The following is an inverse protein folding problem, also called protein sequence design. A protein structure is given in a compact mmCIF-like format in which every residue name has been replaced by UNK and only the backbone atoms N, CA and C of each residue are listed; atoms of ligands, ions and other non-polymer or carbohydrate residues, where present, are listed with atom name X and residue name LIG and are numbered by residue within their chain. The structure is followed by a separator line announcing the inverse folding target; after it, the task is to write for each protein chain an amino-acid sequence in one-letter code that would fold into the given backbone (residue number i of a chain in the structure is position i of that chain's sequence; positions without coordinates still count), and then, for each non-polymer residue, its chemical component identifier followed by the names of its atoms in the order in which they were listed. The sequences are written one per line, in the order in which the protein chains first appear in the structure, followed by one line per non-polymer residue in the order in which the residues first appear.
data_IF_264668078533
#
_entry.id   IF_264668078533
#
_cell.length_a   1.000
_cell.length_b   1.000
_cell.length_c   1.000
_cell.angle_alpha   90.00
_cell.angle_beta   90.00
_cell.angle_gamma   90.00
#
_symmetry.space_group_name_H-M   'P 1'
#
loop_
_entity.id
_entity.type
_entity.pdbx_description
1 polymer ?
#
# COMPACT_ATOMS: atom_id res chain seq x y z
N UNK A 1 3.08 16.38 -5.32
CA UNK A 1 1.77 16.52 -5.86
C UNK A 1 1.51 15.51 -6.66
N UNK A 2 2.21 14.83 -7.50
CA UNK A 2 2.16 14.15 -8.73
C UNK A 2 1.89 13.01 -8.37
N UNK A 3 2.03 12.32 -7.07
CA UNK A 3 1.43 10.83 -6.83
C UNK A 3 0.11 10.96 -6.68
N UNK A 4 -0.75 12.27 -6.20
CA UNK A 4 -1.93 12.65 -5.94
C UNK A 4 -2.55 12.91 -7.85
N UNK A 5 -1.79 13.79 -8.58
CA UNK A 5 -2.21 13.67 -9.82
C UNK A 5 -2.05 12.12 -10.52
N UNK A 6 -1.35 11.47 -10.31
CA UNK A 6 -1.46 10.47 -10.52
C UNK A 6 -2.27 9.30 -10.53
N UNK A 7 -2.61 9.07 -8.57
CA UNK A 7 -3.61 8.42 -8.12
C UNK A 7 -5.10 8.95 -8.79
N UNK A 8 -5.54 10.02 -9.33
CA UNK A 8 -6.69 10.48 -9.45
C UNK A 8 -7.05 9.87 -10.70
N UNK A 9 -6.07 10.33 -11.71
CA UNK A 9 -6.08 9.58 -13.19
C UNK A 9 -6.48 7.87 -13.22
N UNK A 10 -5.19 7.13 -12.35
CA UNK A 10 -5.48 5.76 -12.14
C UNK A 10 -6.87 5.43 -11.25
N UNK A 11 -7.20 6.09 -10.48
CA UNK A 11 -8.03 5.14 -9.64
C UNK A 11 -10.06 6.42 -9.17
N UNK A 12 -9.75 7.03 -9.93
CA UNK A 12 -10.79 8.01 -9.90
C UNK A 12 -11.93 8.11 -11.43
N UNK A 13 -10.61 8.52 -11.89
CA UNK A 13 -11.36 9.65 -13.61
C UNK A 13 -11.22 8.35 -14.81
N UNK A 14 -9.90 8.48 -14.71
CA UNK A 14 -9.86 6.86 -16.17
C UNK A 14 -9.55 5.52 -15.77
N UNK A 15 -9.31 5.39 -15.06
CA UNK A 15 -9.12 3.78 -14.54
C UNK A 15 -8.75 2.41 -15.54
N UNK A 16 -7.40 2.92 -16.10
CA UNK A 16 -6.67 2.17 -17.29
C UNK A 16 -6.77 0.93 -17.23
N UNK A 17 -6.43 0.06 -17.83
CA UNK A 17 -6.74 -1.89 -17.97
C UNK A 17 -4.91 -1.90 -17.95
N UNK A 18 -4.68 -0.92 -18.23
CA UNK A 18 -2.79 -1.62 -18.56
C UNK A 18 -2.10 0.04 -18.10
N UNK A 19 -1.18 0.32 -16.82
CA UNK A 19 -0.54 1.07 -16.55
C UNK A 19 1.27 0.40 -17.01
N UNK A 20 1.97 1.35 -17.77
CA UNK A 20 3.23 0.81 -17.75
C UNK A 20 4.50 2.20 -17.04
N UNK A 21 5.24 1.71 -15.95
CA UNK A 21 6.01 2.46 -15.58
C UNK A 21 7.32 1.96 -15.72
N UNK A 22 8.05 3.22 -16.11
CA UNK A 22 9.44 2.87 -16.50
C UNK A 22 10.90 3.52 -15.45
N UNK A 23 11.57 2.38 -15.08
CA UNK A 23 12.55 2.58 -14.00
C UNK A 23 14.14 2.34 -14.73
N UNK A 24 14.98 2.68 -13.91
CA UNK A 24 16.32 2.45 -14.05
C UNK A 24 17.22 1.78 -12.77
N UNK A 25 18.03 1.12 -12.41
CA UNK A 25 18.46 0.18 -13.74
C UNK A 25 18.47 -1.31 -13.37
N UNK A 26 18.16 -2.30 -14.34
CA UNK A 26 18.57 -3.69 -13.93
C UNK A 26 19.51 -4.11 -14.02
N UNK A 27 19.29 -5.26 -13.11
CA UNK A 27 20.52 -5.95 -12.82
C UNK A 27 22.09 -6.23 -13.52
N UNK A 28 22.73 -6.49 -12.64
CA UNK A 28 24.21 -6.40 -13.15
C UNK A 28 23.81 -7.94 -14.23
N UNK A 29 25.13 -7.21 -15.66
CA UNK A 29 24.41 -8.61 -16.69
C UNK A 29 23.36 -8.54 -17.14
N UNK A 30 22.49 -7.68 -17.27
CA UNK A 30 21.17 -7.65 -17.90
C UNK A 30 21.38 -6.33 -18.94
N UNK A 31 19.97 -6.45 -19.68
CA UNK A 31 19.39 -5.12 -20.20
C UNK A 31 18.18 -4.29 -19.65
N UNK A 32 17.44 -5.27 -19.04
CA UNK A 32 16.33 -5.10 -18.84
C UNK A 32 15.32 -5.95 -17.65
N UNK A 33 15.10 -5.95 -16.90
CA UNK A 33 14.29 -6.40 -15.66
C UNK A 33 12.83 -5.87 -15.71
N UNK A 34 12.03 -6.94 -15.78
CA UNK A 34 10.64 -6.91 -16.42
C UNK A 34 9.51 -7.95 -16.07
N UNK A 35 8.21 -7.89 -16.60
CA UNK A 35 7.31 -8.25 -16.17
C UNK A 35 7.42 -10.32 -16.82
N UNK A 36 6.77 -11.16 -15.98
CA UNK A 36 6.46 -11.68 -14.89
C UNK A 36 7.24 -11.36 -13.89
N UNK A 37 7.09 -10.73 -12.68
CA UNK A 37 7.35 -10.89 -11.34
C UNK A 37 7.75 -12.15 -10.48
N UNK A 38 8.77 -12.00 -9.78
CA UNK A 38 9.08 -13.42 -8.84
C UNK A 38 7.68 -13.49 -7.61
N UNK A 39 7.97 -14.46 -7.00
CA UNK A 39 6.68 -14.52 -5.94
C UNK A 39 7.50 -14.36 -4.51
N UNK A 40 6.76 -13.90 -3.40
CA UNK A 40 5.13 -13.64 -3.65
C UNK A 40 4.36 -12.89 -4.09
N UNK A 41 3.28 -13.42 -4.66
CA UNK A 41 2.57 -12.42 -4.83
C UNK A 41 1.21 -12.19 -4.17
N UNK A 42 0.91 -11.07 -3.54
CA UNK A 42 -0.51 -10.56 -2.44
C UNK A 42 -1.63 -11.83 -3.04
N UNK A 43 -2.07 -12.63 -1.84
CA UNK A 43 -3.20 -13.51 -2.29
C UNK A 43 -4.38 -12.89 -2.04
N UNK A 44 -4.56 -11.57 -2.39
CA UNK A 44 -5.83 -11.31 -1.92
C UNK A 44 -6.42 -10.61 -3.36
N UNK A 45 -5.45 -10.77 -4.74
CA UNK A 45 -5.66 -10.44 -5.72
C UNK A 45 -6.76 -11.40 -6.74
N UNK A 46 -7.37 -11.27 -7.75
CA UNK A 46 -7.58 -11.97 -8.25
C UNK A 46 -6.80 -12.68 -9.42
N UNK A 47 -7.02 -14.03 -9.53
CA UNK A 47 -6.18 -14.73 -10.31
C UNK A 47 -5.90 -14.22 -11.71
N UNK A 48 -7.13 -13.43 -11.93
CA UNK A 48 -6.79 -13.23 -13.47
C UNK A 48 -5.76 -12.00 -13.93
N UNK A 49 -5.87 -11.06 -12.78
CA UNK A 49 -4.75 -10.07 -12.70
C UNK A 49 -3.22 -10.94 -13.39
N UNK A 50 -2.57 -11.82 -12.32
CA UNK A 50 -1.13 -12.48 -12.48
C UNK A 50 -1.26 -13.26 -13.71
N UNK A 51 -2.31 -13.78 -14.43
CA UNK A 51 -2.36 -14.46 -15.87
C UNK A 51 -2.49 -13.50 -16.81
N UNK A 52 -3.02 -11.90 -16.66
CA UNK A 52 -3.30 -11.46 -17.89
C UNK A 52 -1.68 -10.54 -17.59
N UNK A 53 -1.22 -10.19 -16.33
CA UNK A 53 0.49 -9.87 -16.41
C UNK A 53 1.40 -10.57 -16.99
N UNK A 54 1.38 -11.79 -17.13
CA UNK A 54 2.28 -13.23 -17.33
C UNK A 54 1.56 -12.87 -19.14
N UNK A 55 0.99 -12.45 -19.48
CA UNK A 55 0.64 -12.56 -20.75
C UNK A 55 0.97 -11.40 -21.60
N UNK A 56 0.80 -9.96 -20.71
CA UNK A 56 1.86 -8.79 -21.51
C UNK A 56 3.46 -8.85 -21.38
N UNK A 57 4.20 -9.33 -20.01
CA UNK A 57 5.11 -9.70 -19.94
C UNK A 57 5.89 -11.04 -21.25
N UNK A 58 5.21 -11.85 -21.08
CA UNK A 58 5.77 -12.36 -22.55
C UNK A 58 5.73 -11.55 -23.91
N UNK A 59 4.34 -10.84 -24.17
CA UNK A 59 4.18 -10.03 -25.34
C UNK A 59 6.01 -8.99 -25.24
N UNK A 60 6.09 -8.60 -24.04
CA UNK A 60 7.15 -7.54 -24.10
C UNK A 60 8.49 -8.19 -23.98
N UNK A 61 8.88 -9.69 -23.71
CA UNK A 61 9.81 -9.89 -23.73
C UNK A 61 10.13 -10.29 -25.44
N UNK A 62 8.57 -11.55 -25.94
CA UNK A 62 8.92 -12.14 -26.97
C UNK A 62 9.31 -11.05 -28.37
N UNK A 63 8.62 -9.77 -28.12
CA UNK A 63 8.95 -8.43 -29.18
C UNK A 63 10.36 -8.11 -29.06
N UNK A 64 11.15 -8.31 -28.01
CA UNK A 64 12.37 -8.07 -28.20
C UNK A 64 13.25 -8.95 -28.21
N UNK A 65 12.83 -10.51 -28.68
CA UNK A 65 13.72 -11.62 -29.10
C UNK A 65 13.65 -11.69 -30.76
N UNK A 66 12.50 -11.00 -31.35
CA UNK A 66 12.22 -10.62 -32.60
C UNK A 66 12.87 -9.83 -33.25
N UNK A 67 13.09 -8.75 -32.44
CA UNK A 67 13.84 -7.29 -32.87
C UNK A 67 15.35 -7.67 -32.28
N UNK A 68 16.06 -9.27 -31.91
CA UNK A 68 17.35 -9.28 -32.16
C UNK A 68 17.94 -8.53 -30.69
N UNK A 69 16.95 -7.76 -29.68
CA UNK A 69 17.83 -7.55 -28.59
C UNK A 69 17.78 -8.53 -27.02
N UNK A 70 19.35 -8.94 -26.76
CA UNK A 70 19.20 -9.97 -25.86
C UNK A 70 19.05 -8.77 -24.64
N UNK A 71 18.93 -9.79 -23.54
CA UNK A 71 19.26 -9.32 -21.85
C UNK A 71 17.71 -9.10 -21.47
N UNK A 72 17.05 -9.35 -21.58
CA UNK A 72 15.56 -9.06 -20.88
C UNK A 72 15.54 -10.27 -19.76
N UNK A 73 14.99 -10.09 -18.82
CA UNK A 73 14.90 -11.03 -17.06
C UNK A 73 13.86 -10.68 -16.63
N UNK A 74 13.49 -11.96 -16.25
CA UNK A 74 12.43 -11.79 -15.55
C UNK A 74 11.90 -12.82 -14.15
N UNK A 75 11.05 -12.87 -13.13
CA UNK A 75 11.04 -13.71 -11.96
C UNK A 75 12.34 -13.69 -11.62
N UNK A 76 13.07 -15.45 -11.42
CA UNK A 76 13.81 -15.40 -10.48
C UNK A 76 15.41 -14.74 -11.16
N UNK A 77 15.15 -14.04 -11.90
CA UNK A 77 16.38 -13.16 -12.87
C UNK A 77 16.26 -11.87 -12.35
N UNK A 78 15.39 -11.11 -11.04
CA UNK A 78 15.60 -9.75 -10.10
C UNK A 78 15.04 -10.22 -9.21
N UNK A 79 14.84 -9.24 -8.49
CA UNK A 79 14.30 -8.84 -6.99
C UNK A 79 12.73 -9.05 -7.03
N UNK A 80 12.12 -8.26 -7.52
CA UNK A 80 10.91 -7.60 -7.75
C UNK A 80 9.81 -8.75 -7.21
N UNK A 81 8.97 -8.49 -6.27
CA UNK A 81 8.09 -8.93 -5.84
C UNK A 81 6.76 -8.51 -6.70
N UNK A 82 5.31 -8.61 -5.85
CA UNK A 82 4.05 -7.98 -6.19
C UNK A 82 3.33 -7.83 -5.17
N UNK A 83 4.16 -8.11 -3.71
CA UNK A 83 3.77 -8.53 -2.60
C UNK A 83 3.31 -6.92 -1.73
N UNK A 84 4.34 -5.95 -1.54
CA UNK A 84 4.44 -4.66 -1.48
C UNK A 84 3.21 -3.68 -2.20
N UNK A 85 2.44 -2.95 -1.42
CA UNK A 85 1.22 -2.24 -2.46
C UNK A 85 1.51 -0.43 -2.54
N UNK A 86 3.29 -0.02 -2.27
CA UNK A 86 3.15 1.25 -2.40
C UNK A 86 4.13 2.01 -3.59
N UNK A 87 4.09 0.89 -4.32
CA UNK A 87 4.92 1.47 -5.69
C UNK A 87 3.55 1.78 -6.32
N UNK A 88 3.56 2.60 -7.44
CA UNK A 88 2.79 3.25 -8.38
C UNK A 88 2.42 1.95 -9.58
N UNK A 89 3.31 0.66 -10.02
CA UNK A 89 3.01 -0.24 -10.46
C UNK A 89 1.84 -1.53 -9.41
N UNK A 90 2.29 -1.63 -8.20
CA UNK A 90 1.67 -2.49 -7.52
C UNK A 90 0.45 -1.90 -6.96
N UNK A 91 0.09 -0.69 -6.52
CA UNK A 91 -1.25 -0.53 -6.27
C UNK A 91 -2.02 -0.72 -7.33
N UNK A 92 -1.76 -0.75 -8.84
CA UNK A 92 -2.71 -1.16 -9.48
C UNK A 92 -3.15 -2.28 -9.61
N UNK A 93 -2.74 -2.99 -9.22
CA UNK A 93 -3.11 -4.45 -8.74
C UNK A 93 -4.06 -4.99 -7.60
N UNK A 94 -4.77 -4.07 -6.85
CA UNK A 94 -5.10 -3.77 -5.81
C UNK A 94 -6.79 -3.35 -6.65
N UNK A 95 -6.53 -2.63 -7.78
CA UNK A 95 -7.48 -1.63 -8.67
C UNK A 95 -7.91 -2.29 -9.73
N UNK A 96 -7.93 -4.02 -9.71
CA UNK A 96 -7.91 -4.86 -10.85
C UNK A 96 -7.41 -4.36 -12.57
N UNK A 97 -6.11 -3.46 -12.28
CA UNK A 97 -5.40 -3.00 -13.73
C UNK A 97 -3.81 -3.52 -13.70
N UNK A 98 -3.33 -4.04 -14.91
CA UNK A 98 -2.18 -4.69 -15.16
C UNK A 98 -1.31 -3.49 -14.80
N UNK A 99 -0.56 -3.34 -13.81
CA UNK A 99 0.72 -2.74 -13.71
C UNK A 99 2.04 -3.09 -13.97
N UNK A 100 2.73 -2.71 -15.32
CA UNK A 100 4.02 -2.61 -15.72
C UNK A 100 4.76 -2.22 -15.26
N UNK A 101 6.20 -2.77 -14.67
CA UNK A 101 7.67 -2.02 -14.49
C UNK A 101 8.93 -2.89 -15.16
N UNK A 102 9.29 -1.45 -15.68
CA UNK A 102 10.90 -2.41 -16.59
C UNK A 102 11.84 -1.41 -15.86
N UNK A 103 12.98 -2.44 -15.30
CA UNK A 103 14.16 -1.56 -15.04
C UNK A 103 14.83 -1.59 -16.32
N UNK A 104 15.40 -0.49 -17.27
CA UNK A 104 16.27 -0.36 -18.32
C UNK A 104 17.67 -0.28 -17.89
N UNK A 105 18.75 -1.00 -17.58
CA UNK A 105 20.03 -0.51 -18.18
C UNK A 105 20.74 0.80 -19.11
N UNK A 106 20.92 1.83 -18.19
CA UNK A 106 21.05 3.27 -18.65
C UNK A 106 22.03 4.38 -18.29
N UNK A 107 22.77 5.54 -18.88
CA UNK A 107 22.68 6.64 -18.08
C UNK A 107 22.98 7.61 -19.63
N UNK A 108 23.21 9.19 -19.17
CA UNK A 108 23.60 9.76 -20.23
C UNK A 108 24.89 9.51 -20.56
N UNK A 109 25.62 9.25 -19.36
CA UNK A 109 27.16 8.72 -19.51
C UNK A 109 27.49 7.45 -19.96
N UNK A 110 28.12 6.86 -21.12
CA UNK A 110 28.29 5.36 -21.79
C UNK A 110 28.53 4.87 -20.72
N UNK A 111 28.14 3.76 -20.65
CA UNK A 111 28.41 2.60 -19.51
C UNK A 111 28.58 1.07 -20.22
N UNK A 112 29.13 0.69 -19.52
CA UNK A 112 28.74 -1.08 -19.78
C UNK A 112 28.13 -2.02 -18.90
N UNK A 113 27.76 -3.24 -20.14
CA UNK A 113 27.23 -3.93 -19.41
C UNK A 113 27.94 -5.38 -19.04
N UNK A 114 28.33 -4.85 -17.52
CA UNK A 114 29.24 -5.80 -17.48
C UNK A 114 29.28 -7.65 -16.83
N UNK A 115 30.59 -8.39 -17.00
CA UNK A 115 30.59 -10.28 -17.10
C UNK A 115 29.86 -10.51 -16.02
N UNK A 116 28.77 -11.15 -15.99
CA UNK A 116 28.28 -12.01 -15.00
C UNK A 116 28.04 -13.22 -15.61
N UNK A 117 29.28 -14.47 -15.48
CA UNK A 117 29.17 -15.83 -15.83
C UNK A 117 27.79 -16.22 -15.31
N UNK A 118 27.59 -16.43 -14.52
CA UNK A 118 25.90 -16.93 -14.21
C UNK A 118 24.93 -16.35 -14.73
N UNK A 119 24.92 -15.60 -15.53
CA UNK A 119 23.40 -14.91 -16.29
C UNK A 119 23.62 -15.51 -17.99
N UNK A 120 25.06 -15.94 -18.08
CA UNK A 120 25.07 -16.37 -19.84
C UNK A 120 24.92 -17.74 -20.24
N UNK A 121 24.25 -18.45 -19.64
CA UNK A 121 23.68 -19.96 -19.67
C UNK A 121 22.01 -19.28 -19.79
N UNK A 122 21.73 -19.60 -20.95
CA UNK A 122 19.91 -19.36 -21.48
C UNK A 122 18.57 -20.05 -20.31
N UNK A 123 18.32 -19.79 -19.61
CA UNK A 123 17.40 -20.15 -19.08
C UNK A 123 16.29 -19.70 -19.23
N UNK A 124 14.31 -20.15 -18.40
CA UNK A 124 13.22 -19.59 -18.48
C UNK A 124 12.99 -17.94 -18.26
N UNK A 125 13.88 -17.63 -17.20
CA UNK A 125 13.86 -16.22 -17.37
C UNK A 125 14.92 -15.21 -17.99
N UNK A 126 15.56 -16.16 -18.67
CA UNK A 126 16.63 -15.10 -19.45
C UNK A 126 16.99 -16.16 -20.84
N UNK A 127 16.13 -16.09 -21.73
CA UNK A 127 16.51 -17.42 -22.92
C UNK A 127 17.16 -16.99 -24.03
N UNK A 128 17.34 -15.23 -23.72
CA UNK A 128 18.37 -14.54 -24.82
C UNK A 128 19.31 -13.87 -23.81
N UNK A 129 19.96 -14.32 -23.51
CA UNK A 129 21.55 -13.09 -22.48
C UNK A 129 22.32 -12.39 -23.36
N UNK A 130 22.29 -11.10 -22.91
CA UNK A 130 23.47 -10.02 -23.07
C UNK A 130 24.79 -10.32 -23.12
N UNK A 131 25.80 -10.64 -23.95
CA UNK A 131 27.06 -10.35 -23.70
C UNK A 131 27.46 -9.36 -23.11
N UNK A 132 29.33 -8.91 -22.57
CA UNK A 132 29.59 -7.82 -22.39
C UNK A 132 30.00 -7.12 -23.31
N UNK A 133 29.61 -5.67 -23.15
CA UNK A 133 29.57 -4.74 -24.28
C UNK A 133 29.54 -3.48 -23.67
N UNK A 134 30.05 -2.38 -24.54
CA UNK A 134 29.69 -1.22 -24.21
C UNK A 134 28.54 -0.76 -24.22
N UNK A 135 27.13 0.43 -23.96
CA UNK A 135 26.31 0.53 -23.23
C UNK A 135 26.16 1.99 -23.58
N UNK A 136 25.31 2.22 -24.71
CA UNK A 136 25.19 3.70 -25.35
C UNK A 136 23.52 3.97 -24.85
N UNK A 137 23.43 5.50 -24.25
CA UNK A 137 21.41 5.78 -23.95
C UNK A 137 20.91 5.27 -24.95
N UNK A 138 21.40 5.60 -25.95
CA UNK A 138 20.44 5.27 -27.24
C UNK A 138 19.91 4.21 -27.19
N UNK A 139 20.83 3.04 -27.21
CA UNK A 139 20.09 1.47 -26.62
C UNK A 139 19.32 1.23 -25.73
N UNK A 140 19.23 1.94 -24.61
CA UNK A 140 18.35 1.96 -23.37
C UNK A 140 16.96 2.44 -24.10
N UNK A 141 16.92 3.51 -24.82
CA UNK A 141 16.11 4.26 -25.56
C UNK A 141 15.32 3.52 -26.58
N UNK A 142 16.03 2.97 -27.31
CA UNK A 142 15.50 1.66 -28.49
C UNK A 142 14.92 0.24 -27.91
N UNK A 143 14.91 -0.12 -26.81
CA UNK A 143 14.67 -0.72 -26.10
C UNK A 143 13.19 -0.46 -25.24
N UNK A 144 13.60 0.98 -25.26
CA UNK A 144 11.93 1.63 -24.09
C UNK A 144 11.13 1.67 -24.74
N UNK A 145 11.36 2.40 -26.53
CA UNK A 145 10.31 2.34 -27.20
C UNK A 145 9.74 0.85 -27.76
N UNK A 146 10.28 0.03 -28.55
CA UNK A 146 9.92 -1.51 -28.57
C UNK A 146 8.86 -2.13 -27.01
N UNK A 147 9.23 -1.77 -26.03
CA UNK A 147 8.25 -2.20 -25.03
C UNK A 147 7.21 -1.98 -24.46
N UNK A 148 7.25 0.11 -25.23
CA UNK A 148 5.96 1.02 -25.81
C UNK A 148 5.18 0.09 -26.57
N UNK A 149 5.83 0.19 -27.55
CA UNK A 149 5.02 -0.86 -28.99
C UNK A 149 4.30 -2.34 -28.59
N UNK A 150 5.52 -2.75 -27.79
CA UNK A 150 4.58 -4.33 -27.71
C UNK A 150 3.47 -4.37 -26.83
N UNK A 151 3.54 -3.38 -25.45
CA UNK A 151 2.03 -2.95 -24.66
C UNK A 151 1.05 -2.64 -25.05
N UNK A 152 1.26 -1.50 -26.41
CA UNK A 152 0.02 -0.74 -27.22
C UNK A 152 -0.59 -1.39 -28.46
N UNK A 153 0.66 -2.96 -28.73
CA UNK A 153 0.17 -3.90 -29.77
C UNK A 153 -0.54 -4.89 -29.35
N UNK A 154 -0.37 -5.38 -27.99
CA UNK A 154 -1.28 -6.37 -26.98
C UNK A 154 -2.51 -5.37 -26.96
N UNK A 155 -2.16 -3.97 -26.21
CA UNK A 155 -3.77 -4.21 -26.04
C UNK A 155 -4.46 -3.79 -26.89
N UNK A 156 -4.37 -3.46 -28.39
CA UNK A 156 -4.74 -3.25 -29.36
C UNK A 156 -5.44 -4.66 -30.14
N UNK A 157 -5.15 -5.79 -29.72
CA UNK A 157 -5.13 -7.05 -30.14
C UNK A 157 -5.98 -7.50 -29.15
N UNK A 158 -6.21 -7.33 -27.89
CA UNK A 158 -7.13 -7.79 -26.91
C UNK A 158 -7.47 -6.76 -26.22
N UNK A 159 -8.15 -6.01 -26.78
CA UNK A 159 -8.82 -4.42 -26.14
C UNK A 159 -10.06 -5.13 -25.50
N UNK A 160 -11.05 -6.17 -26.13
CA UNK A 160 -12.37 -7.06 -25.38
C UNK A 160 -11.91 -7.36 -24.49
N UNK A 161 -10.44 -8.49 -24.24
CA UNK A 161 -10.39 -9.40 -23.39
C UNK A 161 -10.27 -8.42 -21.93
N UNK A 162 -9.27 -7.24 -22.85
CA UNK A 162 -8.73 -5.88 -21.60
C UNK A 162 -9.65 -5.80 -20.64
N UNK A 163 -10.76 -4.65 -21.07
CA UNK A 163 -12.12 -4.36 -20.83
C UNK A 163 -12.71 -5.57 -20.14
N UNK A 164 -12.83 -7.17 -20.88
CA UNK A 164 -13.94 -8.04 -19.94
C UNK A 164 -13.14 -8.48 -18.53
N UNK A 165 -11.86 -8.66 -18.37
CA UNK A 165 -11.21 -9.19 -17.46
C UNK A 165 -10.88 -7.69 -16.33
N UNK A 166 -11.18 -6.50 -16.70
CA UNK A 166 -11.26 -5.50 -15.50
C UNK A 166 -12.72 -5.71 -14.60
N UNK A 167 -13.69 -5.69 -15.51
CA UNK A 167 -14.99 -5.56 -15.28
C UNK A 167 -15.03 -7.18 -14.28
N UNK A 168 -14.72 -8.33 -14.69
CA UNK A 168 -14.60 -9.69 -14.00
C UNK A 168 -13.83 -9.49 -13.02
N UNK A 169 -13.07 -9.04 -12.51
CA UNK A 169 -12.22 -8.98 -11.98
C UNK A 169 -12.68 -8.00 -10.63
N UNK A 170 -13.63 -7.04 -10.67
CA UNK A 170 -14.60 -6.38 -10.24
C UNK A 170 -15.31 -6.76 -9.64
N UNK A 171 -16.45 -7.32 -10.83
CA UNK A 171 -17.41 -8.17 -10.29
C UNK A 171 -17.27 -9.37 -9.18
N UNK A 172 -16.15 -10.00 -8.93
CA UNK A 172 -15.78 -10.95 -8.03
C UNK A 172 -15.66 -10.51 -7.16
N UNK A 173 -14.84 -9.25 -6.47
CA UNK A 173 -14.75 -8.32 -5.49
C UNK A 173 -15.81 -8.08 -4.91
N UNK A 174 -16.53 -7.50 -5.73
CA UNK A 174 -18.20 -7.29 -4.88
C UNK A 174 -18.92 -8.38 -4.64
N UNK A 175 -18.71 -9.51 -5.62
CA UNK A 175 -19.81 -10.67 -5.06
C UNK A 175 -19.21 -11.86 -3.82
N UNK A 176 -17.66 -11.48 -3.84
CA UNK A 176 -17.22 -11.90 -2.15
C UNK A 176 -17.25 -11.05 -1.53
N UNK A 177 -17.40 -9.74 -1.34
CA UNK A 177 -17.56 -8.72 -0.11
C UNK A 177 -19.47 -8.98 0.18
N UNK A 178 -20.16 -9.45 -0.86
CA UNK A 178 -21.55 -9.55 -1.11
C UNK A 178 -21.84 -11.68 -0.46
N UNK A 179 -21.05 -12.38 -0.43
CA UNK A 179 -21.95 -13.28 0.62
C UNK A 179 -20.36 -13.40 1.38
N UNK A 180 -20.63 -14.63 2.36
CA UNK A 180 -19.33 -15.43 3.02
C UNK A 180 -18.33 -15.64 2.22
N UNK A 181 -17.24 -15.09 2.43
CA UNK A 181 -15.57 -15.56 2.01
C UNK A 181 -15.09 -15.56 2.87
N UNK A 182 -13.71 -16.66 2.53
CA UNK A 182 -12.63 -16.90 3.76
C UNK A 182 -11.25 -16.85 2.31
N UNK A 183 -10.89 -15.92 2.24
CA UNK A 183 -9.34 -15.75 1.71
C UNK A 183 -8.15 -16.54 2.48
N UNK A 184 -7.52 -17.10 1.32
CA UNK A 184 -6.59 -17.91 2.14
C UNK A 184 -5.45 -16.95 2.40
N UNK A 185 -4.54 -17.62 3.61
CA UNK A 185 -3.28 -17.19 3.58
C UNK A 185 -2.10 -17.56 4.49
N UNK A 186 -0.83 -17.40 4.59
CA UNK A 186 0.19 -18.21 5.11
C UNK A 186 -0.47 -19.38 6.41
N UNK A 187 -0.95 -17.77 7.40
CA UNK A 187 -1.32 -18.53 8.66
C UNK A 187 -2.40 -19.76 8.56
N UNK A 188 -3.89 -19.59 7.60
CA UNK A 188 -4.50 -20.55 7.59
C UNK A 188 -4.22 -21.64 6.89
N UNK A 189 -2.81 -21.54 6.17
CA UNK A 189 -2.68 -22.96 5.27
C UNK A 189 -1.65 -23.74 6.64
N UNK A 190 -0.94 -22.75 7.14
CA UNK A 190 -0.30 -23.90 8.22
C UNK A 190 -1.21 -24.23 9.63
N UNK A 191 -2.14 -23.44 9.80
CA UNK A 191 -3.55 -23.80 10.66
C UNK A 191 -3.86 -25.71 10.07
N UNK A 192 -3.95 -25.34 9.29
CA UNK A 192 -4.83 -26.48 8.18
C UNK A 192 -3.71 -27.77 8.37
N UNK A 193 -2.20 -27.61 7.92
CA UNK A 193 -1.02 -28.73 8.51
C UNK A 193 -1.23 -29.04 9.61
N UNK A 194 -0.98 -27.92 10.39
CA UNK A 194 -0.74 -28.29 12.27
C UNK A 194 -2.53 -29.20 12.51
N UNK A 195 -3.38 -29.19 11.74
CA UNK A 195 -4.86 -29.85 12.32
C UNK A 195 -4.23 -30.80 12.11
N UNK A 196 -3.93 -31.28 10.96
CA UNK A 196 -3.71 -32.82 10.37
C UNK A 196 -2.53 -33.11 10.61
N UNK A 197 -1.16 -33.14 11.32
CA UNK A 197 -0.45 -33.58 12.16
C UNK A 197 -1.19 -33.59 13.56
N UNK A 198 -1.96 -33.16 14.17
CA UNK A 198 -2.48 -33.16 15.78
C UNK A 198 -3.61 -34.53 15.30
N UNK A 199 -4.05 -34.85 14.24
CA UNK A 199 -5.24 -35.38 14.45
C UNK A 199 -4.80 -36.80 13.76
N UNK A 200 -3.61 -37.21 13.52
CA UNK A 200 -2.90 -38.23 12.95
C UNK A 200 -3.21 -38.80 11.79
N UNK A 201 -2.29 -38.91 11.12
CA UNK A 201 -2.36 -39.20 8.93
C UNK A 201 -3.77 -39.73 8.68
N UNK A 202 -4.93 -39.19 8.76
CA UNK A 202 -6.00 -39.94 7.88
C UNK A 202 -5.72 -39.60 6.84
N UNK A 203 -4.34 -40.16 6.34
CA UNK A 203 -4.42 -40.41 4.77
C UNK A 203 -5.36 -40.85 3.97
N UNK A 204 -6.49 -40.27 3.10
CA UNK A 204 -6.88 -40.62 2.47
C UNK A 204 -6.26 -41.55 1.06
N UNK A 205 -5.92 -42.88 1.42
CA UNK A 205 -5.53 -43.65 0.77
C UNK A 205 -6.20 -43.80 -0.76
N UNK A 206 -5.49 -43.09 -1.72
CA UNK A 206 -5.71 -42.42 -2.84
C UNK A 206 -5.40 -44.03 -3.84
N UNK A 207 -5.17 -45.09 -3.27
CA UNK A 207 -4.35 -46.15 -4.66
C UNK A 207 -2.57 -45.80 -4.59
N UNK A 208 -2.24 -46.83 -5.25
CA UNK A 208 -0.98 -46.78 -5.71
C UNK A 208 -1.16 -45.76 -6.77
N UNK A 209 -0.78 -45.02 -7.88
CA UNK A 209 -0.33 -44.72 -8.97
C UNK A 209 0.68 -45.33 -9.40
N UNK A 210 0.97 -45.33 -10.81
CA UNK A 210 2.35 -45.73 -11.58
C UNK A 210 2.97 -44.45 -11.16
N UNK A 211 2.54 -42.92 -10.85
CA UNK A 211 3.92 -42.15 -10.61
C UNK A 211 4.13 -42.12 -9.21
N UNK A 212 3.53 -42.61 -7.80
CA UNK A 212 3.81 -43.10 -6.17
C UNK A 212 2.74 -42.89 -5.57
N UNK A 213 2.83 -42.95 -4.21
CA UNK A 213 1.70 -42.81 -3.49
C UNK A 213 1.31 -41.46 -3.54
N UNK A 214 -0.28 -41.12 -3.38
CA UNK A 214 -0.23 -39.87 -3.67
C UNK A 214 -0.87 -39.71 -2.08
N UNK A 215 -0.27 -38.94 -0.63
CA UNK A 215 -1.08 -38.78 0.52
C UNK A 215 -1.67 -37.72 -0.01
N UNK A 216 -2.99 -37.93 0.52
CA UNK A 216 -4.03 -36.80 0.45
C UNK A 216 -4.03 -36.57 1.87
N UNK A 217 -4.62 -35.47 2.29
CA UNK A 217 -5.02 -35.12 3.43
C UNK A 217 -6.61 -34.90 3.53
N UNK A 218 -7.08 -35.31 4.86
CA UNK A 218 -8.39 -35.57 4.53
C UNK A 218 -9.46 -33.79 4.31
N UNK A 219 -10.39 -33.71 4.56
CA UNK A 219 -10.81 -32.31 3.58
C UNK A 219 -11.16 -31.91 5.13
N UNK A 220 -12.02 -32.57 5.73
CA UNK A 220 -11.84 -32.01 7.09
C UNK A 220 -11.40 -30.57 7.95
N UNK A 221 -9.47 -31.27 7.70
CA UNK A 221 -8.97 -30.16 8.33
C UNK A 221 -8.62 -29.28 7.74
N UNK A 222 -8.79 -28.94 6.00
CA UNK A 222 -9.75 -28.05 5.65
C UNK A 222 -10.51 -27.07 5.93
N UNK A 223 -11.94 -28.12 6.17
CA UNK A 223 -13.18 -27.45 6.69
C UNK A 223 -13.31 -26.48 8.03
N UNK A 224 -12.21 -27.27 8.81
CA UNK A 224 -12.12 -26.52 10.21
C UNK A 224 -11.37 -25.73 10.39
N UNK A 225 -10.68 -25.18 9.20
CA UNK A 225 -10.50 -23.86 9.43
C UNK A 225 -11.06 -22.72 8.15
N UNK A 226 -11.14 -23.28 7.23
CA UNK A 226 -11.50 -22.41 6.38
C UNK A 226 -13.11 -22.19 6.41
N UNK A 227 -13.70 -23.25 6.79
CA UNK A 227 -15.58 -22.58 7.39
C UNK A 227 -15.76 -22.12 8.16
N UNK A 228 -14.77 -22.44 9.48
CA UNK A 228 -15.17 -21.44 10.77
C UNK A 228 -15.74 -20.29 10.90
N UNK A 229 -16.48 -19.80 11.49
CA UNK A 229 -17.14 -18.31 10.87
C UNK A 229 -15.89 -17.22 11.47
N UNK A 230 -14.94 -17.68 12.56
CA UNK A 230 -14.13 -16.76 12.92
C UNK A 230 -13.38 -16.05 11.63
N UNK A 231 -13.27 -17.00 10.36
CA UNK A 231 -12.31 -17.10 9.80
C UNK A 231 -12.60 -16.27 8.57
N UNK A 232 -13.95 -15.99 8.52
CA UNK A 232 -14.80 -15.47 7.50
C UNK A 232 -13.81 -13.86 7.04
N UNK A 233 -13.69 -13.27 5.96
CA UNK A 233 -13.70 -11.96 5.74
C UNK A 233 -14.53 -11.13 5.89
N UNK A 234 -13.84 -9.71 6.19
CA UNK A 234 -15.08 -9.13 6.91
C UNK A 234 -16.20 -8.21 5.38
N UNK A 235 -17.23 -7.90 6.03
CA UNK A 235 -17.89 -7.48 5.11
C UNK A 235 -18.15 -5.63 5.06
N UNK A 236 -17.49 -5.50 6.17
CA UNK A 236 -16.84 -4.09 6.11
C UNK A 236 -16.45 -3.41 7.49
N UNK A 237 -15.58 -2.04 7.50
CA UNK A 237 -15.26 -1.55 8.72
C UNK A 237 -16.13 -0.40 9.10
N UNK A 238 -16.08 -0.18 10.46
CA UNK A 238 -16.72 1.11 11.09
C UNK A 238 -15.63 1.72 12.07
N UNK A 239 -15.66 2.93 11.22
CA UNK A 239 -14.66 4.54 11.94
C UNK A 239 -15.32 4.82 12.87
N UNK A 240 -15.53 4.74 14.24
CA UNK A 240 -16.19 5.72 14.93
C UNK A 240 -15.84 7.40 15.09
N UNK A 241 -16.93 8.09 15.38
CA UNK A 241 -16.84 9.70 15.33
C UNK A 241 -16.25 9.99 16.94
N UNK A 242 -16.48 9.27 17.63
CA UNK A 242 -15.72 9.67 18.84
C UNK A 242 -14.32 9.11 19.38
N UNK A 243 -13.56 8.41 18.43
CA UNK A 243 -12.59 7.77 19.01
C UNK A 243 -11.10 9.57 18.98
N UNK A 244 -10.11 9.45 19.72
CA UNK A 244 -9.35 9.96 19.95
C UNK A 244 -8.94 11.15 19.19
N UNK A 245 -8.09 10.49 18.23
CA UNK A 245 -8.14 11.10 16.70
C UNK A 245 -8.31 11.12 15.42
N UNK A 246 -9.67 11.41 15.52
CA UNK A 246 -10.99 11.26 14.61
C UNK A 246 -10.19 12.11 13.39
N UNK A 247 -9.56 12.97 13.36
CA UNK A 247 -9.07 13.51 12.29
C UNK A 247 -7.62 13.15 11.75
N UNK A 248 -6.88 12.28 12.10
CA UNK A 248 -5.89 11.10 11.73
C UNK A 248 -6.56 10.29 10.60
N UNK A 249 -7.56 9.36 11.63
CA UNK A 249 -9.07 8.72 10.64
C UNK A 249 -9.76 9.66 9.53
N UNK A 250 -9.53 10.59 9.26
CA UNK A 250 -10.26 11.58 8.38
C UNK A 250 -9.25 11.15 7.18
N UNK A 251 -7.63 11.73 7.29
CA UNK A 251 -6.64 11.60 6.46
C UNK A 251 -6.74 10.10 5.79
N UNK A 252 -6.71 9.39 6.92
CA UNK A 252 -6.68 7.58 6.11
C UNK A 252 -7.71 7.57 5.11
N UNK A 253 -8.77 7.79 5.61
CA UNK A 253 -10.34 7.36 4.55
C UNK A 253 -9.80 8.34 3.37
N UNK A 254 -9.19 9.82 3.49
CA UNK A 254 -8.50 10.61 2.34
C UNK A 254 -7.68 10.10 1.58
N UNK A 255 -6.79 9.08 2.12
CA UNK A 255 -6.12 7.80 1.40
C UNK A 255 -6.64 6.97 0.57
N UNK A 256 -7.72 6.54 1.48
CA UNK A 256 -8.47 5.35 0.32
C UNK A 256 -9.47 5.99 -0.64
N UNK A 257 -10.28 7.61 -0.09
CA UNK A 257 -10.67 8.11 -1.26
C UNK A 257 -9.71 8.29 -2.88
N UNK A 258 -8.69 8.85 -2.53
CA UNK A 258 -7.83 9.31 -3.36
C UNK A 258 -7.75 7.96 -4.34
N UNK A 259 -7.34 6.73 -3.75
CA UNK A 259 -7.35 5.13 -4.46
C UNK A 259 -8.47 4.71 -4.66
N UNK A 260 -9.73 5.38 -4.83
CA UNK A 260 -10.89 5.36 -5.50
C UNK A 260 -11.95 4.62 -4.93
N UNK A 261 -11.39 4.42 -3.49
CA UNK A 261 -12.40 3.54 -2.18
C UNK A 261 -13.68 4.20 -2.01
N UNK A 262 -14.46 3.50 -2.30
CA UNK A 262 -16.05 3.87 -1.43
C UNK A 262 -16.33 4.33 -0.46
N UNK A 263 -16.80 5.25 0.44
CA UNK A 263 -16.74 5.36 2.05
C UNK A 263 -17.64 6.04 2.26
N UNK A 264 -18.79 5.61 3.34
CA UNK A 264 -19.87 6.03 3.80
C UNK A 264 -19.96 6.98 4.84
N UNK A 265 -20.82 7.80 5.37
CA UNK A 265 -20.78 8.91 6.48
C UNK A 265 -22.53 8.25 6.97
N UNK A 266 -22.56 8.22 8.28
CA UNK A 266 -23.05 8.03 8.62
C UNK A 266 -24.36 9.18 9.22
N UNK A 267 -25.18 9.64 8.43
CA UNK A 267 -26.46 10.62 8.83
C UNK A 267 -26.92 10.99 10.49
N UNK A 268 -27.30 9.97 11.02
CA UNK A 268 -27.68 9.67 12.21
C UNK A 268 -26.82 8.49 13.03
N UNK A 269 -27.40 8.21 14.55
CA UNK A 269 -26.79 7.56 15.22
C UNK A 269 -27.40 5.52 14.93
N UNK A 270 -26.36 4.62 14.82
CA UNK A 270 -27.07 3.58 14.06
C UNK A 270 -26.34 2.54 15.06
N UNK A 271 -26.68 1.25 14.83
CA UNK A 271 -26.35 0.02 15.67
C UNK A 271 -25.74 -0.82 15.21
N UNK A 272 -24.82 -1.98 15.21
CA UNK A 272 -24.15 -3.00 14.45
C UNK A 272 -23.59 -3.67 15.35
N UNK A 273 -23.70 -5.07 15.04
CA UNK A 273 -23.68 -6.33 16.69
C UNK A 273 -23.56 -6.20 17.93
N UNK A 274 -25.11 -4.98 18.55
CA UNK A 274 -24.68 -4.66 19.77
C UNK A 274 -23.97 -3.50 20.02
N UNK A 275 -23.14 -3.09 19.26
CA UNK A 275 -22.43 -1.64 19.67
C UNK A 275 -23.15 -0.28 18.81
N UNK A 276 -23.17 0.61 19.57
CA UNK A 276 -23.97 2.15 19.13
C UNK A 276 -23.04 2.73 18.53
N UNK A 277 -23.02 3.01 17.71
CA UNK A 277 -22.28 4.51 16.57
C UNK A 277 -22.69 5.46 16.82
N UNK A 278 -22.19 6.77 17.02
CA UNK A 278 -22.89 8.35 16.74
C UNK A 278 -22.51 8.78 14.94
N UNK A 279 -23.90 9.80 15.09
CA UNK A 279 -23.46 10.45 13.88
C UNK A 279 -22.62 11.14 13.23
N UNK A 280 -21.91 10.75 12.54
CA UNK A 280 -20.94 11.14 11.34
C UNK A 280 -19.70 9.93 11.61
N UNK A 281 -20.07 9.02 12.25
CA UNK A 281 -18.87 7.41 11.71
C UNK A 281 -18.91 7.80 10.15
N UNK A 282 -17.89 6.91 9.84
CA UNK A 282 -17.67 6.45 8.89
C UNK A 282 -17.81 5.12 8.88
N UNK A 283 -17.78 4.30 7.21
CA UNK A 283 -18.01 2.94 7.30
C UNK A 283 -17.18 2.70 5.86
N UNK A 284 -16.93 2.23 5.79
CA UNK A 284 -15.90 1.58 4.43
C UNK A 284 -16.47 0.28 4.36
N UNK A 285 -17.10 -0.19 3.12
CA UNK A 285 -17.67 -1.53 2.95
C UNK A 285 -16.82 -2.34 1.97
N UNK A 286 -16.88 -3.73 2.24
CA UNK A 286 -16.02 -4.68 1.07
C UNK A 286 -16.67 -4.56 -0.28
N UNK A 287 -17.79 -5.09 -0.17
CA UNK A 287 -18.59 -5.04 -1.55
C UNK A 287 -18.64 -3.82 -2.54
N UNK A 288 -16.77 -4.08 -3.05
CA UNK A 288 -16.78 -2.85 -3.65
C UNK A 288 -15.75 -3.29 -4.93
N UNK A 289 -15.51 -2.93 -6.14
CA UNK A 289 -14.86 -3.70 -7.04
C UNK A 289 -13.13 -3.30 -6.67
N UNK A 290 -12.79 -2.88 -5.81
CA UNK A 290 -11.01 -2.62 -5.43
C UNK A 290 -11.44 -3.23 -3.72
N UNK A 291 -12.50 -3.84 -3.57
CA UNK A 291 -11.89 -4.59 -2.25
C UNK A 291 -10.87 -4.95 -2.09
N UNK A 292 -9.71 -5.81 -2.56
CA UNK A 292 -8.31 -5.95 -2.61
C UNK A 292 -7.59 -5.05 -1.62
N UNK A 293 -7.53 -3.78 -2.32
CA UNK A 293 -6.97 -2.36 -1.49
C UNK A 293 -7.97 -2.32 -0.18
N UNK A 294 -9.01 -2.39 -0.13
CA UNK A 294 -9.68 -2.48 1.46
C UNK A 294 -8.83 -3.25 2.17
N UNK A 295 -8.96 -4.66 1.94
CA UNK A 295 -8.66 -5.35 2.94
C UNK A 295 -6.95 -5.45 3.34
N UNK A 296 -5.89 -4.64 1.81
CA UNK A 296 -5.15 -4.54 2.39
C UNK A 296 -4.71 -3.08 3.11
N UNK A 297 -5.64 -2.26 3.19
CA UNK A 297 -5.45 -0.92 4.15
C UNK A 297 -6.06 -1.27 5.49
N UNK A 298 -6.55 -2.36 5.97
CA UNK A 298 -7.32 -2.73 7.00
C UNK A 298 -7.06 -4.20 7.92
N UNK A 299 -6.60 -5.47 6.98
CA UNK A 299 -6.09 -6.44 7.78
C UNK A 299 -4.82 -6.43 7.98
N UNK A 300 -4.40 -7.45 8.82
CA UNK A 300 -3.24 -7.25 9.10
C UNK A 300 -2.31 -8.59 8.20
N UNK A 301 -1.03 -7.56 7.32
CA UNK A 301 -0.54 -8.64 5.80
C UNK A 301 0.72 -9.92 7.13
N UNK A 302 0.27 -10.89 5.95
CA UNK A 302 0.71 -12.35 6.58
C UNK A 302 1.65 -12.84 5.02
N UNK A 303 2.58 -12.42 5.44
CA UNK A 303 3.36 -12.53 3.94
C UNK A 303 3.85 -14.03 4.12
N UNK A 304 3.96 -14.47 3.00
CA UNK A 304 4.59 -16.20 2.67
C UNK A 304 6.32 -16.39 3.12
N UNK A 305 6.35 -17.40 4.21
CA UNK A 305 7.72 -17.43 4.06
C UNK A 305 8.55 -18.05 3.24
N UNK A 306 9.17 -17.12 2.27
CA UNK A 306 9.84 -17.44 1.24
C UNK A 306 11.21 -17.70 1.11
N UNK A 307 11.52 -19.42 0.84
CA UNK A 307 12.78 -20.18 1.09
C UNK A 307 12.62 -20.84 -0.42
N UNK A 308 14.33 -21.16 -0.38
CA UNK A 308 14.26 -21.60 -1.77
C UNK A 308 14.40 -23.07 -1.70
N UNK A 309 14.43 -23.68 -0.77
CA UNK A 309 14.87 -24.94 -0.22
C UNK A 309 13.91 -25.55 1.35
N UNK A 310 13.32 -26.13 1.32
CA UNK A 310 12.72 -26.54 2.80
C UNK A 310 14.19 -26.66 3.55
N UNK A 311 13.95 -25.68 4.95
CA UNK A 311 14.47 -25.48 6.05
C UNK A 311 15.84 -24.94 5.82
N UNK A 312 15.86 -23.97 4.41
CA UNK A 312 16.78 -22.78 4.10
C UNK A 312 16.37 -21.70 4.63
N UNK A 313 17.34 -20.41 4.42
CA UNK A 313 17.00 -19.00 5.16
C UNK A 313 16.51 -18.72 4.38
N UNK A 314 15.04 -17.97 4.83
CA UNK A 314 14.11 -17.11 4.18
C UNK A 314 14.96 -15.99 3.05
N UNK A 315 14.16 -16.01 1.89
CA UNK A 315 14.85 -14.72 1.05
C UNK A 315 14.08 -13.74 1.54
N UNK A 316 14.71 -12.31 1.64
CA UNK A 316 14.40 -11.19 1.97
C UNK A 316 13.41 -10.71 1.01
N UNK A 317 11.97 -9.86 2.02
CA UNK A 317 11.27 -9.28 1.06
C UNK A 317 12.08 -8.23 0.12
N UNK A 318 11.38 -7.96 -1.28
CA UNK A 318 12.11 -6.94 -1.70
C UNK A 318 12.15 -5.50 -1.28
N UNK A 319 11.13 -5.85 -0.47
CA UNK A 319 10.51 -3.96 0.16
C UNK A 319 9.98 -4.16 1.22
N UNK A 320 8.86 -3.93 1.49
CA UNK A 320 7.82 -4.43 2.86
C UNK A 320 7.45 -5.31 3.25
N UNK A 321 7.25 -5.86 3.74
CA UNK A 321 6.62 -7.48 4.58
C UNK A 321 5.26 -6.75 4.97
N UNK A 322 4.96 -5.66 5.86
CA UNK A 322 3.85 -5.20 6.16
C UNK A 322 4.03 -3.83 6.33
N UNK A 323 2.79 -3.21 5.94
CA UNK A 323 2.49 -2.04 5.96
C UNK A 323 1.06 -1.71 6.56
N UNK A 324 -0.21 -1.96 6.45
CA UNK A 324 -1.49 -2.09 7.00
C UNK A 324 -1.65 -0.76 7.33
N UNK A 325 -2.05 -0.10 6.43
CA UNK A 325 -2.44 1.76 6.92
C UNK A 325 -3.28 1.82 8.15
N UNK A 326 -3.81 1.40 8.31
CA UNK A 326 -4.83 2.27 9.25
C UNK A 326 -4.18 1.71 10.33
N UNK A 327 -3.71 0.53 10.76
CA UNK A 327 -2.32 0.47 12.02
C UNK A 327 -1.20 1.28 12.27
N UNK A 328 -0.83 1.49 11.14
CA UNK A 328 -0.19 3.00 10.77
C UNK A 328 -0.16 4.03 11.22
N UNK A 329 -1.59 4.73 11.09
CA UNK A 329 -1.74 5.34 11.67
C UNK A 329 -2.61 5.42 12.86
N UNK A 330 -2.63 4.65 13.58
CA UNK A 330 -3.35 4.25 14.67
C UNK A 330 -4.93 4.49 14.42
N UNK A 331 -5.49 4.37 13.14
CA UNK A 331 -7.29 4.65 13.15
C UNK A 331 -7.53 3.01 13.92
N UNK A 332 -8.73 3.45 14.43
CA UNK A 332 -9.40 2.55 15.55
C UNK A 332 -10.84 2.43 14.75
N UNK A 333 -11.06 0.92 14.60
CA UNK A 333 -12.26 0.62 13.30
C UNK A 333 -12.92 -0.71 13.96
N UNK A 334 -13.90 -0.89 14.37
CA UNK A 334 -14.92 -2.35 14.21
C UNK A 334 -14.33 -3.14 13.11
N UNK A 335 -13.65 -4.46 12.89
CA UNK A 335 -14.42 -5.37 11.81
C UNK A 335 -15.23 -6.11 11.77
N UNK A 336 -16.38 -5.99 10.99
CA UNK A 336 -17.86 -6.40 11.31
C UNK A 336 -17.78 -7.88 9.70
N UNK A 337 -18.12 -8.47 10.11
CA UNK A 337 -18.14 -10.49 9.62
C UNK A 337 -19.73 -10.86 9.32
N UNK A 338 -20.76 -9.88 9.04
CA UNK A 338 -21.92 -9.91 8.61
C UNK A 338 -22.46 -8.87 8.20
N UNK A 339 -23.58 -8.81 7.56
CA UNK A 339 -24.25 -7.70 6.41
C UNK A 339 -24.75 -6.56 7.55
N UNK A 340 -24.43 -5.69 7.10
CA UNK A 340 -25.30 -4.75 8.21
C UNK A 340 -25.56 -3.40 7.11
N UNK A 341 -26.86 -2.93 7.62
CA UNK A 341 -27.49 -1.61 7.01
C UNK A 341 -27.24 -0.43 8.42
N UNK A 342 -27.33 0.54 7.79
CA UNK A 342 -27.40 2.00 8.71
C UNK A 342 -27.98 3.37 7.58
N UNK A 343 -27.78 4.58 8.47
CA UNK A 343 -28.46 5.85 7.60
C UNK A 343 -27.24 6.32 7.07
N UNK A 344 -26.82 5.61 6.08
CA UNK A 344 -25.42 5.78 5.53
C UNK A 344 -25.36 6.52 4.23
N UNK A 345 -24.63 7.68 3.98
CA UNK A 345 -24.66 8.53 2.75
C UNK A 345 -23.44 8.19 2.05
N UNK A 346 -23.51 7.91 1.23
CA UNK A 346 -21.90 7.84 0.05
C UNK A 346 -21.72 8.42 -0.18
N UNK A 347 -20.41 8.70 0.31
CA UNK A 347 -19.67 10.14 -0.31
C UNK A 347 -19.22 10.04 -1.89
N UNK A 348 -19.35 11.01 -2.68
CA UNK A 348 -18.91 11.12 -3.79
C UNK A 348 -17.54 10.65 -4.54
N UNK A 349 -17.53 9.48 -5.68
CA UNK A 349 -16.48 8.89 -5.77
C UNK A 349 -14.66 10.43 -5.69
N UNK A 350 -13.82 10.26 -5.32
CA UNK A 350 -12.74 11.10 -5.17
C UNK A 350 -12.76 12.31 -4.19
N UNK A 351 -14.04 12.92 -4.10
CA UNK A 351 -14.33 13.72 -3.26
C UNK A 351 -13.81 13.71 -1.55
N UNK A 352 -12.92 14.67 -1.38
CA UNK A 352 -12.19 14.43 -0.28
C UNK A 352 -12.95 14.98 0.83
N UNK A 353 -12.70 14.44 1.98
CA UNK A 353 -13.71 14.90 3.21
C UNK A 353 -12.78 15.74 3.97
N UNK A 354 -14.03 17.05 4.73
CA UNK A 354 -13.17 18.13 5.08
C UNK A 354 -13.18 17.87 6.97
N UNK A 355 -12.05 18.04 7.88
CA UNK A 355 -13.00 17.17 9.28
C UNK A 355 -13.44 18.46 9.23
N UNK A 356 -14.74 18.36 10.21
CA UNK A 356 -15.67 19.09 11.03
C UNK A 356 -15.25 19.94 12.29
N UNK A 357 -14.23 21.10 12.32
CA UNK A 357 -13.43 21.65 13.35
C UNK A 357 -14.26 22.91 14.08
N UNK A 358 -15.13 22.83 14.48
CA UNK A 358 -16.04 23.66 15.43
C UNK A 358 -15.50 24.54 16.20
N UNK A 359 -15.36 25.45 16.38
CA UNK A 359 -14.69 26.32 17.42
C UNK A 359 -15.55 27.24 18.33
N UNK A 360 -15.36 27.33 19.09
CA UNK A 360 -16.12 28.56 19.72
C UNK A 360 -15.56 28.61 20.90
N UNK A 361 -16.02 29.62 21.83
CA UNK A 361 -15.41 30.05 22.93
C UNK A 361 -13.79 31.17 23.04
N UNK A 362 -13.32 31.42 23.63
CA UNK A 362 -11.99 32.36 24.33
C UNK A 362 -11.05 31.45 24.92
N UNK A 363 -10.77 30.06 25.06
CA UNK A 363 -9.99 29.31 25.97
C UNK A 363 -9.50 28.06 25.17
N UNK A 364 -8.84 27.88 24.54
CA UNK A 364 -8.54 26.26 23.53
C UNK A 364 -8.07 25.34 24.01
N UNK A 365 -8.53 24.34 24.14
CA UNK A 365 -7.50 23.30 24.57
C UNK A 365 -7.27 21.87 23.19
N UNK A 366 -6.18 21.77 22.83
CA UNK A 366 -5.59 21.26 22.29
C UNK A 366 -4.86 19.66 22.55
N UNK A 367 -6.07 18.41 22.15
CA UNK A 367 -4.99 17.08 23.00
C UNK A 367 -3.76 16.92 22.62
N UNK A 368 -3.39 16.21 23.50
CA UNK A 368 -1.57 15.73 23.13
C UNK A 368 -2.00 14.48 22.30
N UNK A 369 -3.18 14.05 21.97
CA UNK A 369 -3.72 12.33 21.65
C UNK A 369 -4.00 12.57 20.25
N UNK A 370 -3.50 13.96 19.72
CA UNK A 370 -3.66 14.61 18.14
C UNK A 370 -2.86 15.02 17.60
N UNK A 371 -2.62 14.29 16.32
CA UNK A 371 -1.10 14.34 15.88
C UNK A 371 -1.27 16.03 15.52
N UNK A 372 -2.32 16.49 14.54
CA UNK A 372 -2.62 17.67 14.40
C UNK A 372 -2.39 18.83 15.30
N UNK A 373 -2.61 18.13 16.43
CA UNK A 373 -2.21 19.72 17.51
C UNK A 373 -0.63 20.00 17.82
N UNK A 374 -0.15 18.64 17.03
CA UNK A 374 1.69 19.54 17.34
C UNK A 374 1.78 20.86 15.86
N UNK A 375 1.57 20.51 14.65
CA UNK A 375 1.18 21.01 13.68
C UNK A 375 0.65 22.54 14.11
N UNK A 376 -0.37 22.60 14.94
CA UNK A 376 -1.18 24.15 14.86
C UNK A 376 -0.17 24.57 16.14
N UNK A 377 -0.06 23.80 17.18
CA UNK A 377 1.19 24.04 18.32
C UNK A 377 2.61 25.29 17.50
N UNK A 378 2.84 24.05 16.60
CA UNK A 378 4.27 25.28 15.62
C UNK A 378 3.89 26.24 14.92
N UNK A 379 2.39 26.51 14.29
CA UNK A 379 1.90 27.29 13.76
C UNK A 379 1.59 28.84 15.01
N UNK A 380 1.34 28.34 16.21
CA UNK A 380 0.80 28.96 17.00
C UNK A 380 2.43 29.78 17.69
N UNK A 381 3.23 28.88 17.74
CA UNK A 381 4.33 29.66 18.16
C UNK A 381 5.05 30.13 17.39
N UNK A 382 5.19 30.13 15.85
CA UNK A 382 6.08 30.57 15.24
C UNK A 382 5.31 32.22 14.65
N UNK A 383 3.75 32.06 14.97
CA UNK A 383 3.08 33.64 15.43
C UNK A 383 3.34 34.63 16.62
N UNK A 384 4.26 33.80 17.70
CA UNK A 384 4.54 34.35 18.77
C UNK A 384 3.22 34.15 19.54
N UNK A 385 2.48 33.35 19.66
CA UNK A 385 1.02 33.01 20.79
C UNK A 385 1.59 32.11 21.67
N UNK A 386 1.00 32.29 22.80
CA UNK A 386 1.58 31.76 23.89
C UNK A 386 0.58 30.58 23.75
N UNK A 387 1.44 29.29 24.01
CA UNK A 387 0.81 27.97 24.01
C UNK A 387 1.53 27.56 25.68
N UNK A 388 0.34 26.87 26.18
CA UNK A 388 0.86 26.24 27.66
C UNK A 388 0.58 24.78 27.60
N UNK A 389 1.36 23.66 27.93
CA UNK A 389 1.00 22.57 28.09
C UNK A 389 0.98 21.97 29.62
N UNK A 390 -0.24 21.21 30.13
CA UNK A 390 -0.37 20.20 31.09
C UNK A 390 0.95 19.45 31.18
N UNK A 391 1.11 19.44 32.59
CA UNK A 391 2.61 18.25 33.04
C UNK A 391 1.56 17.07 33.32
N UNK A 392 -0.21 17.11 33.55
CA UNK A 392 -0.51 16.46 34.19
C UNK A 392 -0.80 15.43 32.87
N UNK A 393 -1.64 15.59 31.53
CA UNK A 393 -2.06 15.16 30.56
C UNK A 393 -1.31 15.46 29.43
N UNK A 394 -0.70 16.20 28.94
CA UNK A 394 0.38 16.71 28.29
C UNK A 394 -0.43 17.36 27.05
N UNK A 395 -1.95 18.08 27.23
CA UNK A 395 -2.26 18.52 26.22
C UNK A 395 -2.17 20.35 26.33
N UNK A 396 -2.05 20.67 25.11
CA UNK A 396 -1.84 22.17 25.17
C UNK A 396 -3.07 22.94 25.27
N UNK A 397 -2.59 24.15 25.79
CA UNK A 397 -3.81 25.25 26.04
C UNK A 397 -3.22 26.42 25.93
N UNK A 398 -4.61 27.21 24.95
CA UNK A 398 -4.10 28.23 23.92
C UNK A 398 -5.22 29.27 24.38
N UNK A 399 -4.66 30.62 24.71
CA UNK A 399 -5.83 31.51 24.65
C UNK A 399 -7.00 32.39 23.73
N UNK A 400 -7.42 33.04 23.30
CA UNK A 400 -8.34 33.62 22.08
C UNK A 400 -7.56 34.28 20.96
N UNK A 401 -6.38 34.83 21.63
CA UNK A 401 -5.42 35.11 20.85
C UNK A 401 -4.68 34.17 19.51
N UNK A 402 -5.08 32.95 19.57
CA UNK A 402 -4.75 31.79 18.89
C UNK A 402 -5.65 31.26 17.49
N UNK A 403 -7.03 32.03 18.18
CA UNK A 403 -8.32 31.52 17.25
C UNK A 403 -8.16 31.46 15.97
N UNK A 404 -7.51 32.69 14.87
CA UNK A 404 -7.37 32.62 13.50
C UNK A 404 -6.29 31.22 13.11
N UNK A 405 -5.44 31.22 14.36
CA UNK A 405 -4.37 30.23 13.60
C UNK A 405 -5.15 28.90 13.81
N UNK A 406 -6.19 28.49 14.74
CA UNK A 406 -6.84 27.30 15.52
C UNK A 406 -8.16 27.14 14.07
N UNK A 407 -8.84 28.14 13.54
CA UNK A 407 -10.18 27.98 12.77
C UNK A 407 -9.48 27.68 11.61
N UNK A 408 -8.42 27.42 11.17
CA UNK A 408 -7.45 27.00 10.08
C UNK A 408 -6.48 25.88 10.47
N UNK A 409 -6.85 25.17 11.46
CA UNK A 409 -6.23 23.90 11.83
C UNK A 409 -7.22 22.88 11.65
N UNK A 410 -6.13 21.52 11.57
CA UNK A 410 -6.94 20.60 11.28
C UNK A 410 -7.42 19.60 12.55
N UNK A 411 -7.53 20.67 13.58
CA UNK A 411 -7.31 19.82 15.40
C UNK A 411 -9.36 19.53 15.97
N UNK A 412 -9.98 18.82 16.29
CA UNK A 412 -10.78 18.73 17.06
C UNK A 412 -10.83 19.27 18.44
N UNK A 413 -11.17 20.59 18.56
CA UNK A 413 -10.52 21.43 19.70
C UNK A 413 -11.81 21.63 20.80
N UNK A 414 -10.81 21.48 22.39
CA UNK A 414 -12.30 21.56 23.41
C UNK A 414 -12.16 23.21 23.93
N UNK A 415 -12.80 23.23 24.38
CA UNK A 415 -12.93 24.59 25.37
C UNK A 415 -12.61 24.60 26.68
N UNK A 416 -11.47 24.78 27.51
CA UNK A 416 -11.23 24.98 28.92
C UNK A 416 -9.82 25.55 29.54
N UNK A 417 -10.10 25.91 30.70
CA UNK A 417 -8.88 27.11 30.84
C UNK A 417 -7.84 26.05 31.40
N UNK A 418 -6.50 26.83 31.69
CA UNK A 418 -5.33 26.18 31.74
C UNK A 418 -5.03 25.63 32.82
N UNK A 419 -4.94 24.36 33.33
CA UNK A 419 -4.97 23.81 34.66
C UNK A 419 -3.79 24.86 35.44
N UNK A 420 -3.58 24.24 36.82
CA UNK A 420 -2.66 25.10 37.59
C UNK A 420 -1.27 24.45 37.44
N UNK A 421 -1.30 23.30 36.90
CA UNK A 421 0.22 22.69 37.08
C UNK A 421 0.41 22.80 35.50
N UNK A 422 0.93 23.82 34.72
CA UNK A 422 1.64 23.80 33.43
C UNK A 422 2.67 24.29 33.51
N UNK A 423 3.31 24.54 31.71
CA UNK A 423 4.47 24.57 31.49
C UNK A 423 4.44 25.42 30.28
N UNK A 424 4.83 26.40 30.01
CA UNK A 424 4.81 27.23 28.82
C UNK A 424 6.07 26.92 28.33
N UNK A 425 5.26 26.32 26.59
CA UNK A 425 6.02 25.73 25.54
C UNK A 425 7.19 26.95 24.67
N UNK A 426 7.76 26.26 24.54
CA UNK A 426 9.13 27.57 23.45
C UNK A 426 9.30 26.20 22.28
N UNK A 427 9.48 27.40 21.13
CA UNK A 427 9.53 26.45 20.05
C UNK A 427 11.36 25.95 20.24
N UNK A 428 11.62 24.61 19.93
CA UNK A 428 13.30 23.71 19.81
C UNK A 428 13.75 24.47 18.44
N UNK A 429 15.35 25.14 19.03
CA UNK A 429 15.82 25.08 17.96
C UNK A 429 16.16 23.19 17.36
N UNK A 430 16.03 23.01 15.98
CA UNK A 430 15.88 22.01 15.77
C UNK A 430 17.21 22.22 14.35
N UNK A 431 18.45 21.07 14.36
CA UNK A 431 19.20 20.90 13.67
C UNK A 431 19.18 19.83 13.01
N UNK A 432 19.19 19.70 11.62
CA UNK A 432 18.67 18.44 10.87
C UNK A 432 20.14 17.85 9.69
N UNK A 433 21.03 17.10 10.56
CA UNK A 433 22.06 16.90 9.94
C UNK A 433 21.92 16.14 8.63
N UNK A 434 22.66 16.61 7.83
CA UNK A 434 23.07 15.97 6.16
C UNK A 434 24.47 16.06 5.63
N UNK A 435 24.34 15.46 4.53
CA UNK A 435 25.79 15.14 3.71
C UNK A 435 25.19 15.86 2.42
N UNK A 436 26.13 15.92 1.84
CA UNK A 436 26.28 16.59 0.24
C UNK A 436 25.77 15.23 -0.65
N UNK A 437 24.63 15.45 -1.38
CA UNK A 437 24.35 14.16 -2.03
C UNK A 437 22.73 13.39 -0.82
N UNK A 438 23.28 13.41 -0.01
CA UNK A 438 22.43 12.53 1.20
C UNK A 438 20.37 12.37 1.37
N UNK A 439 20.25 12.80 0.09
CA UNK A 439 18.33 13.10 -0.11
C UNK A 439 17.97 11.67 0.81
N UNK A 440 18.03 10.11 0.52
CA UNK A 440 17.25 9.50 1.01
C UNK A 440 17.16 9.46 3.12
N UNK A 441 18.68 9.88 3.68
CA UNK A 441 17.89 9.89 5.23
C UNK A 441 17.68 10.89 5.64
N UNK A 442 17.55 12.04 5.10
CA UNK A 442 17.38 13.13 5.69
C UNK A 442 16.36 13.67 5.26
N UNK A 443 15.73 13.11 3.67
CA UNK A 443 14.86 13.95 3.21
C UNK A 443 13.81 13.89 3.56
N UNK A 444 13.44 12.48 4.25
CA UNK A 444 12.36 11.55 4.72
C UNK A 444 11.52 12.65 5.85
N UNK A 445 12.93 12.80 6.84
CA UNK A 445 12.63 13.36 8.28
C UNK A 445 12.52 14.95 8.15
N UNK A 446 13.32 15.57 7.10
CA UNK A 446 13.11 16.60 6.25
C UNK A 446 11.24 16.94 6.00
N UNK A 447 10.88 16.14 5.13
CA UNK A 447 9.78 16.01 4.70
C UNK A 447 8.63 16.22 5.82
N UNK A 448 8.80 14.94 6.65
CA UNK A 448 7.89 14.87 8.09
C UNK A 448 8.22 16.44 8.91
N UNK A 449 9.20 17.09 8.83
CA UNK A 449 9.24 18.56 9.88
C UNK A 449 8.48 19.33 9.00
N UNK A 450 8.71 19.54 7.80
CA UNK A 450 8.08 20.22 6.81
C UNK A 450 6.57 20.04 7.11
N UNK A 451 5.98 19.00 7.19
CA UNK A 451 4.30 18.75 6.90
C UNK A 451 3.76 18.83 8.68
N UNK A 452 4.81 18.50 9.55
CA UNK A 452 4.23 19.63 10.76
C UNK A 452 4.73 20.50 11.59
N UNK A 453 5.20 21.68 10.29
CA UNK A 453 5.41 22.58 10.32
C UNK A 453 7.06 23.26 11.72
N UNK A 454 7.64 22.10 11.95
CA UNK A 454 8.87 21.73 12.19
C UNK A 454 9.80 23.00 12.22
N UNK A 455 10.45 23.99 12.84
CA UNK A 455 11.81 24.77 12.19
C UNK A 455 12.96 24.46 12.16
N UNK A 456 13.27 23.00 11.22
CA UNK A 456 14.81 22.47 11.48
C UNK A 456 15.62 23.36 10.61
N UNK A 457 16.84 23.74 10.97
CA UNK A 457 17.89 24.03 9.06
C UNK A 457 18.95 23.04 9.58
N UNK A 458 18.64 22.53 8.23
CA UNK A 458 19.33 21.54 7.51
C UNK A 458 21.14 22.34 7.57
N UNK A 459 21.90 21.53 8.64
CA UNK A 459 23.21 21.33 8.75
C UNK A 459 24.01 20.38 8.05
N UNK A 460 25.35 20.79 7.64
CA UNK A 460 26.61 19.96 7.22
C UNK A 460 27.27 19.95 8.52
N UNK A 461 28.41 19.33 7.59
CA UNK A 461 29.58 18.64 8.74
C UNK A 461 30.25 19.97 8.79
N UNK A 462 30.60 20.65 8.03
CA UNK A 462 31.30 22.28 7.74
C UNK A 462 30.33 23.14 8.84
N UNK A 463 29.10 22.53 9.12
CA UNK A 463 28.23 23.60 9.86
C UNK A 463 28.98 23.34 11.71
N UNK A 464 29.45 21.95 11.63
CA UNK A 464 29.04 21.79 13.38
C UNK A 464 31.01 22.11 13.66
N UNK A 465 31.55 21.64 12.69
CA UNK A 465 33.24 21.92 12.92
C UNK A 465 33.99 23.25 12.82
N UNK A 466 32.60 24.80 12.83
CA UNK A 466 33.02 25.88 12.60
C UNK A 466 32.97 26.34 13.90
#
# INVERSE_FOLDING_TARGET
KETQNMGRQLFVEWIPQIMYNHHQAGPAGTVVAGPPYRDPFNYVFDPTLLTSLDAVGAAMHTRLNVEAKPGYTQRGGSVFSTWYNGGLRTTTYFHNMIGLLTEIVGSPTPSEIPLVPSRLLPNSDSPNPVTPRKWYFKNSIDYSVSLNYAVLNYAQRHADELLFNIYQMGKNSIDRGKKDTWSFSPKKIEAINAAAKKGGSGAADMGDSEFGARRAMNVKYFDTVMNAPVNRDPRGYILSADQPDFNSAIKFLNALIRTGIVVYKATATFTVAGKKYPAGSYVVKTDQAFRPHVLDMFEPQDHPNDFKYEGGAPIPPYDAAGWTLAYLMDVKFDRIQDDFTGPFEKNPYGNLLVPENKIGGSNYVLSAAQNDSYTAVNDLLKNKVEVYRSNENGDFYVSSAGKSILEKANVKLKTGAAPKDKSKVSAARIALWDTYGGSMASGWMRFIMEQYHYNATVIYPQDIDA
#
